data_IF_352818878417
#
_entry.id   IF_352818878417
#
_cell.length_a   1.000
_cell.length_b   1.000
_cell.length_c   1.000
_cell.angle_alpha   90.00
_cell.angle_beta   90.00
_cell.angle_gamma   90.00
#
_symmetry.space_group_name_H-M   'P 1'
#
loop_
_entity.id
_entity.type
_entity.pdbx_description
1 polymer ?
#
# COMPACT_ATOMS: atom_id res chain seq x y z
N UNK A 1 -41.01 15.05 3.57
CA UNK A 1 -41.05 14.42 2.20
C UNK A 1 -40.26 15.61 1.52
N UNK A 2 -39.09 15.75 1.77
CA UNK A 2 -37.92 16.81 0.94
C UNK A 2 -37.45 15.53 -0.04
N UNK A 3 -37.70 16.41 -1.10
CA UNK A 3 -37.38 15.76 -2.79
C UNK A 3 -35.25 15.96 -2.66
N UNK A 4 -35.10 14.63 -2.41
CA UNK A 4 -33.29 14.99 -2.48
C UNK A 4 -33.01 13.55 -3.77
N UNK A 5 -33.69 13.75 -4.60
CA UNK A 5 -33.48 12.80 -6.04
C UNK A 5 -32.71 13.58 -6.69
N UNK A 6 -31.76 14.58 -6.83
CA UNK A 6 -30.88 15.60 -7.38
C UNK A 6 -29.34 15.02 -7.58
N UNK A 7 -28.78 14.27 -6.90
CA UNK A 7 -27.35 14.27 -6.33
C UNK A 7 -26.79 12.65 -6.33
N UNK A 8 -28.26 12.15 -6.89
CA UNK A 8 -27.09 10.46 -7.08
C UNK A 8 -26.87 10.89 -8.45
N UNK A 9 -25.27 10.65 -8.59
CA UNK A 9 -24.56 10.10 -10.21
C UNK A 9 -25.49 9.07 -10.67
N UNK A 10 -25.53 8.79 -11.74
CA UNK A 10 -25.65 7.61 -12.67
C UNK A 10 -25.65 6.65 -12.74
N UNK A 11 -24.64 6.31 -11.57
CA UNK A 11 -23.81 4.96 -11.60
C UNK A 11 -22.51 5.16 -10.13
N UNK A 12 -22.89 3.79 -9.08
CA UNK A 12 -22.39 3.93 -8.50
C UNK A 12 -21.17 2.58 -7.97
N UNK A 13 -20.08 2.49 -7.23
CA UNK A 13 -19.74 1.27 -7.25
C UNK A 13 -20.08 0.41 -5.85
N UNK A 14 -20.54 -0.68 -5.51
CA UNK A 14 -20.86 -1.51 -4.82
C UNK A 14 -19.46 -3.03 -5.08
N UNK A 15 -19.00 -2.66 -3.73
CA UNK A 15 -17.87 -4.29 -2.87
C UNK A 15 -18.62 -5.11 -2.20
N UNK A 16 -18.40 -6.05 -3.03
CA UNK A 16 -19.26 -7.32 -1.88
C UNK A 16 -18.02 -8.39 -1.44
N UNK A 17 -17.83 -9.03 -0.96
CA UNK A 17 -17.06 -10.22 -0.23
C UNK A 17 -16.97 -11.23 -1.25
N UNK A 18 -15.67 -11.68 -1.78
CA UNK A 18 -15.69 -12.78 -2.54
C UNK A 18 -16.12 -13.89 -2.43
N UNK A 19 -16.34 -14.20 -4.19
CA UNK A 19 -17.31 -15.25 -4.25
C UNK A 19 -16.40 -16.66 -3.92
N UNK A 20 -14.98 -16.70 -4.08
CA UNK A 20 -13.83 -17.74 -3.92
C UNK A 20 -13.84 -18.00 -2.25
N UNK A 21 -14.24 -19.06 -1.88
CA UNK A 21 -13.75 -19.29 -0.36
C UNK A 21 -12.46 -19.30 0.58
N UNK A 22 -11.59 -19.63 -0.45
CA UNK A 22 -9.95 -19.27 -0.06
C UNK A 22 -9.47 -18.06 0.11
N UNK A 23 -10.06 -17.03 -1.51
CA UNK A 23 -10.04 -15.59 -0.86
C UNK A 23 -10.64 -14.76 0.11
N UNK A 24 -12.18 -15.60 -0.20
CA UNK A 24 -12.97 -15.16 1.48
C UNK A 24 -12.14 -15.17 3.12
N UNK A 25 -11.31 -16.45 2.95
CA UNK A 25 -11.12 -16.51 4.43
C UNK A 25 -9.73 -16.12 4.48
N UNK A 26 -8.99 -15.98 3.62
CA UNK A 26 -7.99 -15.08 3.74
C UNK A 26 -8.00 -13.67 3.82
N UNK A 27 -9.35 -12.76 3.37
CA UNK A 27 -9.68 -11.74 4.06
C UNK A 27 -10.21 -11.63 4.95
N UNK A 28 -10.90 -12.51 5.73
CA UNK A 28 -10.85 -12.41 6.94
C UNK A 28 -10.02 -12.56 8.04
N UNK A 29 -9.06 -13.58 8.19
CA UNK A 29 -7.90 -13.64 8.74
C UNK A 29 -7.10 -12.46 8.83
N UNK A 30 -7.25 -11.98 7.53
CA UNK A 30 -6.55 -10.40 7.27
C UNK A 30 -7.36 -9.39 7.56
N UNK A 31 -8.93 -9.30 8.25
CA UNK A 31 -9.44 -8.34 8.43
C UNK A 31 -9.74 -7.22 6.93
N UNK A 32 -9.38 -7.44 5.94
CA UNK A 32 -9.49 -6.68 4.90
C UNK A 32 -10.68 -6.40 4.88
N UNK A 33 -11.84 -7.01 4.66
CA UNK A 33 -13.07 -6.08 4.74
C UNK A 33 -13.43 -5.49 5.61
N UNK A 34 -13.46 -5.17 6.78
CA UNK A 34 -13.68 -5.08 8.41
C UNK A 34 -12.74 -3.15 7.94
N UNK A 35 -11.12 -3.39 7.52
CA UNK A 35 -10.47 -2.61 7.21
C UNK A 35 -10.71 -1.26 6.39
N UNK A 36 -11.27 -1.69 5.29
CA UNK A 36 -11.98 -0.96 4.16
C UNK A 36 -13.16 -0.92 4.32
N UNK A 37 -14.63 -1.59 5.04
CA UNK A 37 -15.36 -0.67 5.73
C UNK A 37 -15.38 0.31 6.72
N UNK A 38 -14.51 0.27 7.41
CA UNK A 38 -14.13 0.89 8.71
C UNK A 38 -13.29 2.57 8.44
N UNK A 39 -12.45 2.00 7.43
CA UNK A 39 -11.74 3.00 6.96
C UNK A 39 -12.59 4.04 6.47
N UNK A 40 -13.51 4.18 5.29
CA UNK A 40 -15.08 4.92 4.68
C UNK A 40 -15.63 5.73 5.89
N UNK A 41 -16.49 4.19 7.13
CA UNK A 41 -16.94 5.02 8.18
C UNK A 41 -16.28 6.13 9.00
N UNK A 42 -15.15 5.84 9.16
CA UNK A 42 -14.13 6.14 10.25
C UNK A 42 -13.53 7.58 9.62
N UNK A 43 -12.17 7.34 8.93
CA UNK A 43 -11.23 7.93 8.44
C UNK A 43 -11.50 8.96 6.66
N UNK A 44 -12.46 8.35 6.01
CA UNK A 44 -12.29 9.11 4.66
C UNK A 44 -12.92 10.38 4.81
N UNK A 45 -13.50 10.65 5.78
CA UNK A 45 -14.49 11.96 5.94
C UNK A 45 -13.07 13.54 6.65
N UNK A 46 -12.50 12.62 7.26
CA UNK A 46 -11.57 13.54 8.02
C UNK A 46 -10.30 13.69 7.34
N UNK A 47 -9.45 12.69 6.36
CA UNK A 47 -8.68 12.82 5.99
C UNK A 47 -8.72 13.40 4.39
N UNK A 48 -7.58 14.63 4.24
CA UNK A 48 -7.34 15.35 3.07
C UNK A 48 -7.36 14.56 2.06
N UNK A 49 -7.10 13.07 2.13
CA UNK A 49 -6.53 12.36 0.66
C UNK A 49 -7.60 12.13 0.08
N UNK A 50 -7.71 11.99 -1.22
CA UNK A 50 -9.07 11.88 -2.17
C UNK A 50 -9.13 10.61 -2.41
N UNK A 51 -10.92 10.16 -2.15
CA UNK A 51 -11.05 9.28 -1.83
C UNK A 51 -13.01 8.81 -2.62
N UNK A 52 -13.13 7.66 -2.71
CA UNK A 52 -14.79 7.66 -3.33
C UNK A 52 -15.76 8.02 -2.49
N UNK A 53 -16.69 9.06 -2.40
CA UNK A 53 -17.70 9.18 -0.97
C UNK A 53 -18.48 7.96 -0.78
N UNK A 54 -18.17 7.65 0.32
CA UNK A 54 -19.15 6.64 0.98
C UNK A 54 -20.28 6.76 0.75
N UNK A 55 -21.59 6.08 0.16
CA UNK A 55 -22.93 6.14 0.25
C UNK A 55 -23.64 5.05 0.96
N UNK A 56 -22.75 4.10 1.50
CA UNK A 56 -23.60 2.94 2.37
C UNK A 56 -22.65 1.97 2.76
N UNK A 57 -22.46 2.00 3.85
CA UNK A 57 -21.38 0.48 4.71
C UNK A 57 -21.76 -0.28 5.69
N UNK A 58 -21.40 -1.75 5.91
CA UNK A 58 -22.19 -2.12 6.56
C UNK A 58 -21.04 -3.98 6.85
N UNK A 59 -21.26 -4.56 7.96
CA UNK A 59 -20.25 -5.09 8.07
C UNK A 59 -20.15 -6.37 9.18
N UNK A 60 -20.84 -7.66 9.08
CA UNK A 60 -20.51 -8.84 9.85
C UNK A 60 -19.62 -9.14 10.04
N UNK A 61 -18.39 -8.68 11.01
CA UNK A 61 -17.14 -8.85 10.96
C UNK A 61 -16.86 -10.48 11.26
N UNK A 62 -17.85 -11.14 12.09
CA UNK A 62 -17.16 -12.38 12.32
C UNK A 62 -17.58 -13.63 11.35
N UNK A 63 -18.89 -12.93 10.18
CA UNK A 63 -19.11 -13.91 9.04
C UNK A 63 -18.60 -13.32 7.83
N UNK A 64 -17.66 -12.09 7.92
CA UNK A 64 -16.58 -11.37 6.70
C UNK A 64 -17.93 -10.85 5.62
N UNK A 65 -19.42 -10.93 5.71
CA UNK A 65 -20.40 -10.21 5.17
C UNK A 65 -20.26 -9.06 5.20
N UNK A 66 -20.02 -8.19 4.11
CA UNK A 66 -20.27 -6.87 4.16
C UNK A 66 -20.87 -6.17 2.62
N UNK A 67 -21.31 -4.99 2.96
CA UNK A 67 -21.62 -4.24 1.49
C UNK A 67 -20.78 -3.09 1.89
N UNK A 68 -20.29 -2.24 0.60
CA UNK A 68 -19.68 -1.21 0.96
C UNK A 68 -19.93 -0.21 -0.92
N UNK A 69 -21.11 0.47 -0.48
CA UNK A 69 -21.08 1.36 -1.76
C UNK A 69 -20.69 2.67 -1.71
N UNK A 70 -20.08 2.85 -3.10
CA UNK A 70 -19.00 3.88 -3.34
C UNK A 70 -19.43 4.78 -4.27
N UNK A 71 -19.22 6.08 -4.30
CA UNK A 71 -19.03 7.02 -5.74
C UNK A 71 -18.58 6.75 -6.80
N UNK A 72 -19.10 6.34 -7.91
CA UNK A 72 -18.59 6.13 -9.24
C UNK A 72 -17.65 7.44 -9.08
N UNK A 73 -16.30 7.08 -9.62
CA UNK A 73 -15.42 8.20 -10.17
C UNK A 73 -15.33 8.72 -11.99
N UNK A 74 -15.77 7.79 -12.38
CA UNK A 74 -15.92 7.86 -13.85
C UNK A 74 -16.30 9.38 -13.86
N UNK A 75 -15.18 9.81 -15.35
CA UNK A 75 -14.41 9.21 -16.09
C UNK A 75 -12.78 8.86 -15.53
N UNK A 76 -13.04 9.19 -14.55
CA UNK A 76 -11.14 8.80 -13.68
C UNK A 76 -11.10 7.24 -14.27
N UNK A 77 -9.53 7.57 -14.92
CA UNK A 77 -9.04 6.20 -15.51
C UNK A 77 -8.43 4.96 -14.28
N UNK A 78 -8.43 4.02 -14.18
CA UNK A 78 -7.32 3.36 -13.21
C UNK A 78 -5.79 3.11 -13.92
N UNK A 79 -4.95 3.83 -13.02
CA UNK A 79 -3.39 3.04 -13.30
C UNK A 79 -3.66 1.90 -13.64
N UNK A 80 -2.51 1.69 -14.56
CA UNK A 80 -1.60 0.09 -14.85
C UNK A 80 0.00 -0.04 -14.51
N UNK A 81 -0.12 -0.93 -13.58
CA UNK A 81 0.90 -1.17 -12.41
C UNK A 81 1.65 -2.26 -13.46
N UNK A 82 1.67 -2.97 -14.78
CA UNK A 82 1.97 -3.54 -15.27
C UNK A 82 3.08 -2.13 -16.56
N UNK A 83 2.33 -1.34 -17.02
CA UNK A 83 2.67 -0.57 -17.59
C UNK A 83 3.62 0.57 -17.17
N UNK A 84 3.73 0.81 -15.61
CA UNK A 84 4.03 1.93 -14.93
C UNK A 84 3.53 3.61 -15.41
N UNK A 85 4.16 4.34 -14.92
CA UNK A 85 3.82 5.89 -15.26
C UNK A 85 5.01 6.84 -15.25
N UNK A 86 4.48 7.86 -15.96
CA UNK A 86 5.69 8.95 -15.94
C UNK A 86 6.08 9.53 -14.51
N UNK A 87 7.25 10.40 -14.56
CA UNK A 87 7.46 10.90 -13.53
C UNK A 87 6.77 12.21 -12.94
N UNK A 88 6.25 12.40 -14.07
CA UNK A 88 4.86 13.67 -13.19
C UNK A 88 3.76 12.77 -12.79
N UNK A 89 3.44 11.85 -13.35
CA UNK A 89 2.31 11.08 -12.76
C UNK A 89 2.78 10.68 -11.12
N UNK A 90 3.68 9.81 -11.01
CA UNK A 90 4.50 9.64 -9.92
C UNK A 90 4.53 10.89 -8.75
N UNK A 91 4.84 11.84 -9.53
CA UNK A 91 5.01 13.16 -8.47
C UNK A 91 3.77 13.25 -7.81
N UNK A 92 2.50 13.40 -8.83
CA UNK A 92 1.52 13.61 -8.05
C UNK A 92 0.57 12.44 -7.32
N UNK A 93 1.21 10.99 -7.72
CA UNK A 93 0.43 10.21 -6.68
C UNK A 93 1.24 10.30 -5.12
N UNK A 94 2.55 10.58 -4.95
CA UNK A 94 3.33 10.86 -3.91
C UNK A 94 2.81 11.82 -3.29
N UNK A 95 2.56 13.12 -3.94
CA UNK A 95 2.13 14.64 -3.42
C UNK A 95 0.31 14.14 -2.34
N UNK A 96 0.17 12.76 -3.13
CA UNK A 96 -1.03 12.25 -2.63
C UNK A 96 -1.52 12.18 -1.34
N UNK A 97 -0.13 11.28 -1.25
CA UNK A 97 0.15 11.07 0.24
C UNK A 97 0.10 11.49 1.23
N UNK A 98 0.47 12.88 0.98
CA UNK A 98 0.58 13.80 2.16
C UNK A 98 -0.61 14.05 2.50
N UNK A 99 -1.75 14.40 2.23
CA UNK A 99 -3.36 13.77 2.56
C UNK A 99 -3.69 13.14 3.46
N UNK A 100 -2.98 11.76 3.30
CA UNK A 100 -2.99 10.59 4.22
C UNK A 100 -2.35 10.45 5.47
N UNK A 101 -0.93 10.74 5.41
CA UNK A 101 0.62 10.55 6.11
C UNK A 101 0.00 11.87 7.04
N UNK A 102 0.14 13.37 6.74
CA UNK A 102 0.18 14.09 7.95
C UNK A 102 -0.94 14.28 9.12
N UNK A 103 -2.01 14.14 8.67
CA UNK A 103 -2.88 14.76 9.37
C UNK A 103 -2.76 14.12 10.94
N UNK A 104 -2.46 12.32 10.74
CA UNK A 104 -2.81 11.44 11.72
C UNK A 104 -0.90 11.41 12.06
N UNK A 105 -0.20 11.96 11.77
CA UNK A 105 1.23 11.75 12.12
C UNK A 105 1.60 11.73 13.81
N UNK A 106 2.06 10.32 14.08
CA UNK A 106 2.61 10.02 15.69
C UNK A 106 1.14 10.33 16.33
N UNK A 107 0.03 9.81 15.39
CA UNK A 107 -1.06 10.44 16.54
C UNK A 107 -1.65 9.19 17.63
N UNK A 108 -1.17 9.38 18.98
CA UNK A 108 -1.47 7.94 20.21
C UNK A 108 -3.07 7.61 19.55
N UNK A 109 -3.95 8.17 19.74
CA UNK A 109 -5.19 7.80 19.31
C UNK A 109 -5.58 7.12 17.88
N UNK A 110 -4.88 7.00 17.21
CA UNK A 110 -4.73 5.93 16.06
C UNK A 110 -4.80 4.30 17.08
N UNK A 111 -4.49 3.97 17.70
CA UNK A 111 -3.91 2.78 18.94
C UNK A 111 -5.50 2.31 19.73
N UNK A 112 -6.87 3.11 19.70
CA UNK A 112 -7.78 2.90 19.74
C UNK A 112 -8.59 2.68 18.62
N UNK A 113 -7.92 2.74 17.66
CA UNK A 113 -8.67 1.98 16.48
C UNK A 113 -7.95 0.30 16.21
N UNK A 114 -8.68 -0.81 17.06
CA UNK A 114 -8.35 -1.74 17.20
C UNK A 114 -8.08 -2.30 15.48
N UNK A 115 -9.35 -2.06 14.62
CA UNK A 115 -9.35 -3.11 13.12
C UNK A 115 -7.85 -2.07 11.84
N UNK A 116 -7.18 -0.73 12.92
CA UNK A 116 -5.86 0.15 12.21
C UNK A 116 -4.72 -0.99 12.67
N UNK A 117 -4.66 -1.67 13.70
CA UNK A 117 -3.77 -2.03 14.20
C UNK A 117 -2.81 -3.50 13.83
N UNK A 118 -1.45 -3.32 13.82
CA UNK A 118 -0.36 -4.35 12.86
C UNK A 118 0.16 -4.77 13.91
N UNK A 119 0.48 -4.41 15.50
CA UNK A 119 1.61 -4.29 16.20
C UNK A 119 1.35 -5.59 17.12
N UNK A 120 0.26 -6.61 16.69
CA UNK A 120 0.08 -8.05 17.35
C UNK A 120 1.30 -8.19 17.39
N UNK A 121 2.19 -8.74 18.63
CA UNK A 121 3.51 -9.69 18.56
C UNK A 121 3.01 -11.09 18.19
N UNK A 122 2.04 -11.67 18.32
CA UNK A 122 2.01 -13.18 17.71
C UNK A 122 1.98 -13.10 16.31
N UNK A 123 0.90 -12.04 15.85
CA UNK A 123 0.74 -11.78 14.00
C UNK A 123 2.02 -11.43 13.59
N UNK A 124 2.93 -11.02 14.26
CA UNK A 124 4.20 -10.28 13.51
C UNK A 124 5.31 -11.40 13.54
N UNK A 125 5.51 -12.46 14.86
CA UNK A 125 5.72 -13.25 14.98
C UNK A 125 5.52 -14.66 14.39
N UNK A 126 4.20 -14.86 13.67
CA UNK A 126 3.72 -15.70 12.52
C UNK A 126 4.26 -15.37 11.00
N UNK A 127 4.10 -14.00 10.68
CA UNK A 127 4.33 -13.89 9.60
C UNK A 127 6.36 -13.41 9.16
N UNK A 128 6.87 -13.75 10.43
CA UNK A 128 8.15 -13.57 10.53
C UNK A 128 8.25 -15.25 10.23
N UNK A 129 7.96 -15.81 10.08
CA UNK A 129 8.31 -17.62 10.49
C UNK A 129 7.48 -17.77 9.06
N UNK A 130 6.42 -17.75 8.61
CA UNK A 130 5.75 -17.29 7.33
C UNK A 130 6.81 -17.12 5.89
N UNK A 131 7.20 -16.02 6.19
CA UNK A 131 7.24 -15.25 4.86
C UNK A 131 9.02 -15.97 4.47
N UNK A 132 9.78 -16.15 5.36
CA UNK A 132 10.78 -17.51 4.32
C UNK A 132 10.44 -18.27 3.55
N UNK A 133 9.44 -19.18 4.21
CA UNK A 133 8.69 -20.54 3.27
C UNK A 133 7.72 -20.14 2.33
N UNK A 134 7.49 -18.50 2.37
CA UNK A 134 6.63 -18.11 1.28
C UNK A 134 7.77 -17.59 -0.19
N UNK A 135 9.13 -17.61 0.51
CA UNK A 135 9.74 -17.19 -0.25
C UNK A 135 10.40 -17.84 -1.22
N UNK A 136 10.52 -19.39 -0.71
CA UNK A 136 10.76 -20.92 -0.61
C UNK A 136 9.86 -21.20 -2.22
N UNK A 137 8.65 -20.74 -1.52
CA UNK A 137 7.56 -21.39 -2.54
C UNK A 137 7.42 -20.48 -3.56
N UNK A 138 7.68 -19.31 -3.61
CA UNK A 138 7.94 -18.48 -4.35
C UNK A 138 8.66 -18.84 -5.56
N UNK A 139 10.17 -18.98 -5.08
CA UNK A 139 11.14 -19.41 -6.18
C UNK A 139 11.08 -20.58 -6.73
N UNK A 140 10.17 -21.40 -6.05
CA UNK A 140 9.96 -23.00 -6.54
C UNK A 140 8.51 -22.79 -7.78
N UNK A 141 7.77 -21.63 -7.25
CA UNK A 141 6.99 -21.58 -8.19
C UNK A 141 6.96 -21.18 -9.72
N UNK A 142 7.70 -20.04 -9.25
CA UNK A 142 7.94 -19.27 -11.12
C UNK A 142 10.00 -20.02 -11.70
N UNK A 143 10.50 -20.37 -10.83
CA UNK A 143 11.45 -21.39 -11.23
C UNK A 143 12.26 -20.47 -12.23
N UNK A 144 12.45 -20.62 -13.59
CA UNK A 144 13.22 -19.47 -13.96
C UNK A 144 12.99 -18.20 -14.73
N UNK A 145 11.91 -18.08 -14.31
CA UNK A 145 11.31 -16.47 -14.55
C UNK A 145 11.46 -15.68 -12.99
N UNK A 146 12.16 -15.99 -12.04
CA UNK A 146 12.74 -15.39 -11.12
C UNK A 146 14.22 -15.28 -11.41
N UNK A 147 14.81 -13.69 -11.64
CA UNK A 147 15.86 -13.25 -12.09
C UNK A 147 16.76 -13.01 -11.33
N UNK A 148 17.96 -13.23 -11.37
CA UNK A 148 19.06 -13.42 -10.33
C UNK A 148 19.08 -12.40 -9.36
N UNK A 149 18.71 -11.03 -9.74
CA UNK A 149 18.80 -10.02 -8.98
C UNK A 149 17.41 -9.94 -7.74
N UNK A 150 16.44 -10.50 -7.84
CA UNK A 150 15.47 -10.89 -7.20
C UNK A 150 15.43 -12.02 -6.38
N UNK A 151 16.63 -13.07 -6.40
CA UNK A 151 16.94 -14.05 -5.54
C UNK A 151 18.21 -13.49 -4.79
N UNK A 152 18.59 -12.46 -5.08
CA UNK A 152 19.74 -12.43 -4.24
C UNK A 152 19.60 -11.66 -3.26
N UNK A 153 18.55 -10.41 -3.74
CA UNK A 153 17.41 -9.67 -2.70
C UNK A 153 16.82 -10.02 -1.81
N UNK A 154 15.99 -11.33 -2.17
CA UNK A 154 14.97 -12.21 -1.74
C UNK A 154 15.69 -12.83 -0.40
N UNK A 155 17.19 -13.56 -1.20
CA UNK A 155 17.72 -14.05 -0.20
C UNK A 155 19.01 -13.61 1.08
N UNK A 156 18.83 -11.98 0.84
CA UNK A 156 19.17 -11.50 1.74
C UNK A 156 18.28 -10.90 2.82
N UNK A 157 16.87 -10.48 2.36
CA UNK A 157 15.69 -9.92 3.03
C UNK A 157 15.36 -11.03 3.98
N UNK A 158 15.05 -12.29 3.50
CA UNK A 158 13.55 -12.97 4.02
C UNK A 158 13.96 -13.73 5.23
N UNK A 159 14.90 -13.70 5.93
CA UNK A 159 15.98 -13.74 6.69
C UNK A 159 15.91 -13.13 7.70
N UNK A 160 16.21 -11.66 7.77
CA UNK A 160 15.59 -10.69 8.48
C UNK A 160 14.31 -9.93 8.69
N UNK A 161 13.31 -10.39 8.38
CA UNK A 161 12.01 -10.34 8.42
C UNK A 161 11.64 -10.17 9.59
N UNK A 162 11.84 -11.05 10.53
CA UNK A 162 11.59 -10.01 11.51
C UNK A 162 12.23 -9.16 11.96
N UNK A 163 12.94 -8.59 11.63
CA UNK A 163 13.92 -7.09 12.03
C UNK A 163 13.16 -6.09 10.97
N UNK A 164 12.88 -6.38 10.08
CA UNK A 164 11.96 -5.53 9.12
C UNK A 164 10.51 -5.34 9.93
N UNK A 165 9.73 -6.07 10.47
CA UNK A 165 8.58 -6.02 11.00
C UNK A 165 8.43 -5.69 12.39
N UNK A 166 9.74 -5.04 13.12
CA UNK A 166 9.87 -4.31 13.98
C UNK A 166 8.93 -3.20 13.65
N UNK A 167 8.15 -2.20 14.48
CA UNK A 167 7.64 -0.69 13.92
C UNK A 167 8.49 0.29 14.93
N UNK A 168 8.92 1.06 14.29
CA UNK A 168 9.55 2.28 14.78
C UNK A 168 8.93 2.85 15.82
N UNK A 169 9.53 3.75 16.84
CA UNK A 169 8.68 4.46 18.10
C UNK A 169 7.85 5.26 17.57
N UNK A 170 8.55 6.26 16.41
CA UNK A 170 8.31 7.27 15.99
C UNK A 170 7.63 7.19 14.43
N UNK A 171 7.58 8.28 13.74
CA UNK A 171 7.52 8.76 12.57
C UNK A 171 6.36 7.65 11.75
N UNK A 172 5.21 7.18 12.99
CA UNK A 172 4.11 6.47 12.23
C UNK A 172 2.88 6.97 12.38
N UNK A 173 1.68 6.65 10.86
CA UNK A 173 0.80 7.18 10.76
C UNK A 173 -0.19 6.25 10.13
N UNK A 174 -1.35 6.73 9.44
CA UNK A 174 -1.98 5.45 8.97
C UNK A 174 -1.55 5.68 7.37
N UNK A 175 -0.67 4.32 6.90
CA UNK A 175 -0.71 3.45 5.40
C UNK A 175 -1.57 3.02 4.87
N UNK A 176 -1.39 3.27 3.29
CA UNK A 176 -2.53 2.18 2.41
C UNK A 176 -2.19 0.69 2.58
N UNK A 177 -0.84 0.72 2.54
CA UNK A 177 -0.21 -0.85 2.16
C UNK A 177 -0.09 -1.73 1.06
N UNK A 178 -0.67 -1.06 -0.05
CA UNK A 178 -0.81 -1.67 -1.04
C UNK A 178 -0.90 -0.30 -1.88
N UNK A 179 -0.01 0.39 -2.06
CA UNK A 179 -0.27 2.10 -2.58
C UNK A 179 0.17 1.77 -4.15
N UNK A 180 -0.62 1.41 -5.38
CA UNK A 180 0.15 1.24 -6.71
C UNK A 180 -0.74 1.92 -7.10
N UNK A 181 -0.80 1.39 -8.43
CA UNK A 181 -0.86 2.50 -10.02
C UNK A 181 -2.64 1.35 -10.43
N UNK A 182 -2.78 0.36 -9.92
CA UNK A 182 -3.45 0.01 -10.10
C UNK A 182 -4.90 -0.13 -8.93
N UNK A 183 -4.48 0.84 -7.99
CA UNK A 183 -5.16 0.99 -7.17
C UNK A 183 -5.35 2.57 -6.65
N UNK A 184 -4.79 3.19 -8.20
CA UNK A 184 -5.32 4.68 -7.96
C UNK A 184 -6.35 5.15 -9.14
N UNK A 185 -7.05 6.35 -9.60
CA UNK A 185 -7.99 6.24 -10.58
C UNK A 185 -7.04 7.81 -10.65
N UNK A 186 -6.88 8.66 -11.72
CA UNK A 186 -6.44 9.79 -12.41
C UNK A 186 -7.46 10.41 -13.54
N UNK A 187 -7.53 11.17 -12.62
CA UNK A 187 -8.70 12.65 -13.95
C UNK A 187 -7.83 12.95 -15.00
N UNK A 188 -8.43 12.87 -16.17
CA UNK A 188 -8.31 13.83 -17.68
C UNK A 188 -8.48 14.88 -17.65
N UNK A 189 -9.47 15.45 -16.57
CA UNK A 189 -9.91 16.99 -16.45
C UNK A 189 -8.93 17.76 -15.47
N UNK A 190 -7.71 17.13 -14.90
CA UNK A 190 -7.04 17.82 -13.89
C UNK A 190 -5.86 17.16 -13.82
N UNK A 191 -4.96 17.47 -12.78
CA UNK A 191 -4.07 16.65 -11.95
C UNK A 191 -4.45 16.29 -10.72
N UNK A 192 -5.06 15.41 -10.55
CA UNK A 192 -6.20 14.50 -9.47
C UNK A 192 -5.97 13.28 -9.62
N UNK A 193 -5.48 12.87 -8.50
CA UNK A 193 -5.63 11.14 -8.28
C UNK A 193 -6.70 10.68 -6.55
N UNK A 194 -7.70 9.84 -6.88
CA UNK A 194 -8.04 9.02 -6.11
C UNK A 194 -7.62 7.95 -5.37
N UNK A 195 -7.44 7.68 -4.55
CA UNK A 195 -7.08 6.19 -3.75
C UNK A 195 -7.99 5.75 -3.26
N UNK A 196 -7.95 4.10 -4.12
CA UNK A 196 -8.93 3.18 -3.45
C UNK A 196 -8.65 1.85 -3.00
N UNK A 197 -8.98 1.00 -2.80
CA UNK A 197 -8.79 -0.71 -2.30
C UNK A 197 -8.55 -0.22 -0.87
N UNK A 198 -9.25 -0.08 0.23
CA UNK A 198 -8.22 0.06 1.08
C UNK A 198 -8.01 -1.03 2.33
N UNK A 199 -8.29 -2.11 1.98
CA UNK A 199 -8.36 -3.17 2.57
C UNK A 199 -6.96 -3.68 3.51
N UNK A 200 -5.72 -3.12 2.71
CA UNK A 200 -4.56 -3.51 3.57
C UNK A 200 -3.89 -2.28 4.66
N UNK A 201 -5.05 -1.44 4.53
CA UNK A 201 -4.75 0.33 6.01
C UNK A 201 -4.37 -0.48 7.15
N UNK A 202 -3.23 0.48 7.17
CA UNK A 202 -2.91 0.04 8.95
C UNK A 202 -1.98 1.40 9.36
N UNK A 203 -1.53 1.08 11.24
CA UNK A 203 -0.81 1.78 11.20
C UNK A 203 0.22 1.02 10.67
N UNK A 204 1.33 2.65 10.18
CA UNK A 204 2.75 2.09 10.16
C UNK A 204 3.89 2.98 9.14
N UNK A 205 4.67 2.92 9.62
CA UNK A 205 6.41 4.02 8.98
C UNK A 205 5.41 4.44 7.58
N UNK A 206 5.13 6.02 7.50
CA UNK A 206 4.79 6.52 6.24
C UNK A 206 5.86 6.24 4.73
N UNK A 207 7.14 6.17 4.74
CA UNK A 207 7.72 5.75 4.03
C UNK A 207 7.33 4.44 3.20
N UNK A 208 6.90 3.22 3.73
CA UNK A 208 6.52 2.22 3.67
C UNK A 208 5.79 2.37 2.05
N UNK A 209 4.83 3.26 1.61
CA UNK A 209 3.28 3.78 0.69
C UNK A 209 4.25 4.41 -0.27
N UNK A 210 5.16 5.33 0.32
CA UNK A 210 6.12 6.30 -0.91
C UNK A 210 7.25 5.04 -1.65
N UNK A 211 8.11 4.33 -0.65
CA UNK A 211 8.76 3.55 -1.38
C UNK A 211 8.28 2.47 -1.82
N UNK A 212 6.99 1.86 -1.56
CA UNK A 212 6.30 0.86 -2.51
C UNK A 212 6.19 1.16 -3.92
N UNK A 213 5.20 2.80 -3.58
CA UNK A 213 4.67 3.42 -5.17
C UNK A 213 6.05 3.45 -6.04
N UNK A 214 6.73 4.39 -5.74
CA UNK A 214 8.34 4.47 -6.46
C UNK A 214 8.94 3.21 -6.93
N UNK A 215 9.35 2.60 -5.91
CA UNK A 215 9.96 1.22 -6.42
C UNK A 215 9.30 0.36 -7.45
N UNK A 216 7.29 0.67 -8.22
CA UNK A 216 7.20 -0.91 -8.92
C UNK A 216 6.00 0.30 -10.13
N UNK A 217 5.86 1.72 -9.38
CA UNK A 217 5.47 2.49 -10.31
C UNK A 217 6.09 3.10 -11.51
N UNK A 218 7.40 3.60 -10.92
CA UNK A 218 8.37 3.68 -12.52
C UNK A 218 9.11 3.02 -13.13
N UNK A 219 9.38 2.56 -13.96
CA UNK A 219 10.35 2.24 -14.54
C UNK A 219 11.90 2.51 -14.06
N UNK A 220 13.21 1.55 -14.29
CA UNK A 220 14.20 1.61 -12.94
C UNK A 220 15.11 3.02 -13.24
N UNK A 221 14.73 3.63 -14.83
CA UNK A 221 15.70 4.72 -15.39
C UNK A 221 14.80 5.75 -14.65
N UNK A 222 13.67 5.67 -14.81
CA UNK A 222 12.90 7.19 -14.19
C UNK A 222 12.86 7.37 -13.11
N UNK A 223 12.72 6.26 -12.12
CA UNK A 223 13.33 5.85 -11.01
C UNK A 223 14.32 6.77 -10.05
N UNK A 224 15.53 5.89 -10.89
CA UNK A 224 16.87 6.21 -10.54
C UNK A 224 17.31 8.02 -10.58
N UNK A 225 16.12 8.80 -11.72
CA UNK A 225 16.81 9.96 -12.16
C UNK A 225 15.61 10.74 -11.20
N UNK A 226 14.62 10.10 -10.66
CA UNK A 226 13.58 11.14 -9.88
C UNK A 226 13.25 10.89 -8.89
N UNK A 227 13.81 9.71 -8.10
CA UNK A 227 13.20 8.95 -6.40
C UNK A 227 14.01 9.90 -5.48
N UNK A 228 15.47 10.57 -5.84
CA UNK A 228 16.11 11.61 -4.74
C UNK A 228 14.61 13.02 -4.52
N UNK A 229 14.70 13.53 -5.80
CA UNK A 229 13.59 14.48 -6.29
C UNK A 229 12.18 14.24 -5.28
N UNK A 230 11.84 13.01 -5.53
CA UNK A 230 10.07 12.61 -5.10
C UNK A 230 10.47 12.65 -4.07
N UNK A 231 11.26 12.12 -3.07
CA UNK A 231 11.36 11.78 -1.69
C UNK A 231 11.68 12.82 -0.87
N UNK A 232 11.90 14.05 -1.60
CA UNK A 232 12.20 15.65 -1.06
C UNK A 232 11.51 16.28 -1.39
N UNK A 233 10.54 16.74 -2.52
CA UNK A 233 9.61 16.97 -2.52
C UNK A 233 8.18 16.75 -1.41
N UNK A 234 8.32 15.05 -1.10
CA UNK A 234 7.28 14.24 -0.11
C UNK A 234 7.99 15.36 0.89
N UNK A 235 8.87 14.61 1.58
CA UNK A 235 9.86 15.50 3.18
C UNK A 235 8.86 16.93 3.18
N UNK A 236 9.40 17.54 1.91
CA UNK A 236 8.81 18.82 2.05
C UNK A 236 7.47 19.41 2.24
N UNK A 237 6.90 18.52 1.86
CA UNK A 237 5.31 18.55 1.90
C UNK A 237 5.04 18.06 3.43
N UNK A 238 4.99 17.20 3.79
CA UNK A 238 5.29 16.61 5.17
C UNK A 238 5.36 18.16 6.13
N UNK A 239 6.74 18.76 6.29
CA UNK A 239 7.05 19.63 7.01
C UNK A 239 5.72 20.54 6.82
N UNK A 240 5.85 21.09 5.48
CA UNK A 240 4.55 21.93 5.32
C UNK A 240 3.39 21.86 5.87
N UNK A 241 2.85 20.90 5.93
CA UNK A 241 1.84 20.06 6.81
C UNK A 241 1.82 20.10 8.07
N UNK A 242 2.91 20.61 8.92
CA UNK A 242 3.08 20.64 10.39
C UNK A 242 3.80 19.47 11.13
N UNK A 243 4.21 18.09 10.34
CA UNK A 243 5.01 17.41 10.88
C UNK A 243 6.41 18.18 11.32
N UNK A 244 6.86 17.81 12.38
CA UNK A 244 8.09 18.37 13.58
C UNK A 244 8.72 16.82 13.78
N UNK A 245 9.78 17.79 13.84
CA UNK A 245 11.12 16.40 14.30
C UNK A 245 10.92 15.14 13.35
N UNK A 246 10.42 15.39 12.26
CA UNK A 246 11.29 14.30 10.79
C UNK A 246 11.81 14.87 10.11
N UNK A 247 13.23 15.07 10.08
CA UNK A 247 13.94 15.52 9.01
C UNK A 247 14.54 14.59 7.80
N UNK A 248 15.36 15.46 6.65
CA UNK A 248 15.57 14.82 5.50
C UNK A 248 16.38 13.57 5.52
N UNK A 249 17.59 13.53 6.57
CA UNK A 249 17.92 12.11 7.00
C UNK A 249 17.66 10.77 7.12
N UNK A 250 16.68 11.16 8.01
CA UNK A 250 15.57 9.89 8.86
C UNK A 250 14.59 9.64 7.51
N UNK A 251 14.22 10.70 6.69
CA UNK A 251 12.81 10.88 5.91
C UNK A 251 13.69 9.68 4.26
N UNK A 252 14.92 10.00 4.01
CA UNK A 252 15.60 9.05 3.24
C UNK A 252 15.85 7.86 3.93
N UNK A 253 16.79 7.63 5.30
CA UNK A 253 16.99 6.24 6.00
C UNK A 253 15.41 5.30 5.98
N UNK A 254 14.39 6.00 6.11
CA UNK A 254 13.19 5.06 6.44
C UNK A 254 12.51 4.65 4.77
N UNK A 255 12.64 5.55 3.68
CA UNK A 255 12.42 5.53 2.24
C UNK A 255 13.67 3.82 1.92
N UNK A 256 14.93 4.41 2.45
CA UNK A 256 15.22 3.63 1.91
C UNK A 256 14.44 1.72 2.82
N UNK A 257 14.75 1.56 4.21
CA UNK A 257 13.90 0.95 4.54
C UNK A 257 12.54 0.36 3.90
N UNK A 258 11.99 1.19 3.81
CA UNK A 258 10.72 1.02 2.71
C UNK A 258 10.27 0.31 1.69
N UNK A 259 11.87 0.44 0.70
CA UNK A 259 12.09 -0.59 -0.40
C UNK A 259 12.04 -1.62 -0.35
N UNK A 260 12.32 -2.35 0.89
CA UNK A 260 11.89 -3.91 0.69
C UNK A 260 10.18 -3.90 1.13
N UNK A 261 9.09 -3.55 1.42
CA UNK A 261 7.76 -3.35 1.69
C UNK A 261 7.06 -4.13 -0.15
N UNK A 262 7.80 -3.39 -1.02
CA UNK A 262 7.04 -4.15 -2.03
C UNK A 262 7.37 -5.41 -2.80
N UNK A 263 8.79 -5.70 -1.70
CA UNK A 263 9.22 -7.16 -2.31
C UNK A 263 8.49 -8.44 -1.29
N UNK A 264 8.46 -7.81 -0.14
CA UNK A 264 7.54 -8.49 0.86
C UNK A 264 6.21 -8.77 0.35
N UNK A 265 5.45 -7.70 -0.22
CA UNK A 265 4.20 -7.69 -0.74
C UNK A 265 3.83 -8.77 -1.90
N UNK A 266 4.81 -8.16 -3.25
CA UNK A 266 5.12 -9.54 -4.19
C UNK A 266 5.05 -10.77 -4.15
N UNK A 267 6.23 -11.69 -3.37
CA UNK A 267 6.42 -12.60 -3.08
C UNK A 267 5.17 -12.95 -1.98
N UNK A 268 4.61 -12.22 -0.96
CA UNK A 268 3.46 -12.37 -0.27
C UNK A 268 1.61 -12.96 -0.63
N UNK A 269 1.95 -11.96 -1.69
CA UNK A 269 0.44 -11.45 -2.42
C UNK A 269 0.21 -12.71 -3.33
N UNK A 270 1.51 -13.02 -4.19
CA UNK A 270 1.53 -14.25 -5.36
C UNK A 270 1.35 -15.53 -4.55
N UNK A 271 2.02 -15.62 -3.39
CA UNK A 271 1.48 -17.07 -2.83
C UNK A 271 0.06 -17.51 -1.81
N UNK A 272 -0.44 -16.35 -1.59
CA UNK A 272 -1.72 -16.12 -1.00
C UNK A 272 -2.84 -16.39 -1.37
N UNK A 273 -3.07 -15.54 -3.02
CA UNK A 273 -3.66 -15.12 -3.49
C UNK A 273 -4.92 -16.35 -4.50
N UNK A 274 -5.26 -16.43 -5.45
CA UNK A 274 -5.71 -17.23 -6.42
C UNK A 274 -4.92 -17.00 -7.40
N UNK A 275 -4.50 -17.74 -8.33
CA UNK A 275 -3.49 -17.66 -9.36
C UNK A 275 -4.00 -17.03 -10.64
N UNK A 276 -3.94 -16.23 -11.44
CA UNK A 276 -4.19 -15.87 -12.56
C UNK A 276 -3.03 -15.57 -13.60
N UNK A 277 -3.06 -15.70 -14.67
CA UNK A 277 -1.97 -15.19 -15.91
C UNK A 277 -1.31 -13.49 -15.21
N UNK A 278 -2.71 -12.78 -15.27
CA UNK A 278 -2.02 -11.18 -15.09
C UNK A 278 -1.53 -11.16 -13.60
N UNK A 279 -1.97 -11.64 -12.86
CA UNK A 279 -1.34 -11.75 -11.50
C UNK A 279 -0.14 -12.13 -11.37
N UNK A 280 0.48 -13.36 -11.83
CA UNK A 280 1.63 -13.84 -12.00
C UNK A 280 2.81 -12.87 -12.91
N UNK A 281 2.12 -12.58 -13.78
CA UNK A 281 2.92 -10.90 -14.72
C UNK A 281 3.63 -10.29 -13.77
N UNK A 282 2.12 -9.46 -13.16
CA UNK A 282 2.13 -8.62 -12.24
C UNK A 282 3.06 -9.09 -11.17
N UNK A 283 2.93 -10.00 -9.96
CA UNK A 283 3.34 -10.43 -9.05
C UNK A 283 5.45 -9.94 -9.21
N UNK A 284 5.54 -10.97 -10.44
CA UNK A 284 6.96 -10.53 -11.03
C UNK A 284 7.87 -9.56 -11.31
N UNK A 285 6.67 -8.94 -12.14
CA UNK A 285 6.93 -7.77 -12.34
C UNK A 285 7.51 -6.35 -10.99
N UNK A 286 6.56 -6.84 -10.08
CA UNK A 286 6.69 -5.95 -8.92
C UNK A 286 7.97 -6.28 -8.31
N UNK A 287 8.30 -7.89 -7.99
CA UNK A 287 9.25 -8.49 -7.26
C UNK A 287 10.64 -8.16 -8.41
N UNK A 288 11.04 -7.98 -9.47
CA UNK A 288 11.99 -7.71 -10.38
C UNK A 288 12.20 -6.17 -9.37
N UNK A 289 11.52 -4.96 -10.32
CA UNK A 289 11.44 -3.93 -9.76
C UNK A 289 11.66 -3.33 -8.07
N UNK A 290 11.03 -4.12 -7.06
CA UNK A 290 11.16 -3.87 -5.94
C UNK A 290 12.49 -4.27 -5.25
N UNK A 291 13.55 -5.44 -6.32
CA UNK A 291 14.17 -6.06 -5.78
C UNK A 291 15.33 -4.92 -6.30
N UNK A 292 15.02 -4.43 -7.59
CA UNK A 292 16.25 -3.94 -8.17
C UNK A 292 16.41 -2.32 -7.24
N UNK A 293 15.20 -2.32 -6.91
CA UNK A 293 15.29 -1.13 -6.36
C UNK A 293 15.75 -0.97 -4.57
N UNK A 294 15.47 -1.80 -3.54
CA UNK A 294 16.40 -2.18 -2.77
C UNK A 294 18.07 -2.37 -2.61
N UNK A 295 18.05 -2.95 -3.74
CA UNK A 295 19.83 -3.25 -4.56
C UNK A 295 20.27 -1.90 -4.49
N UNK A 296 19.77 -1.31 -5.29
CA UNK A 296 20.21 0.24 -5.75
C UNK A 296 20.24 1.35 -4.96
N UNK A 297 19.70 1.15 -4.01
CA UNK A 297 19.88 1.89 -2.45
C UNK A 297 20.89 1.13 -1.26
N UNK A 298 21.36 -0.32 -1.72
CA UNK A 298 22.07 -0.39 -0.25
C UNK A 298 21.26 -0.70 0.73
N UNK A 299 20.02 -1.15 0.28
CA UNK A 299 18.70 -1.13 1.68
C UNK A 299 18.94 -2.14 2.64
N UNK A 300 19.85 -3.18 2.49
CA UNK A 300 20.17 -4.01 3.23
C UNK A 300 20.80 -4.07 4.78
N UNK A 301 21.71 -2.80 4.49
CA UNK A 301 21.76 -2.47 6.03
C UNK A 301 20.65 -1.28 6.80
N UNK A 302 19.75 -0.99 6.05
CA UNK A 302 18.47 -0.15 6.29
C UNK A 302 17.30 -0.91 6.87
N UNK A 303 17.63 -2.01 6.73
CA UNK A 303 16.03 -3.44 6.89
C UNK A 303 15.54 -3.49 8.60
N UNK A 304 16.03 -2.84 9.51
CA UNK A 304 16.29 -2.72 11.10
C UNK A 304 15.57 -1.09 11.18
N UNK A 305 14.45 -0.60 12.02
CA UNK A 305 14.16 0.84 12.18
C UNK A 305 15.20 1.40 12.83
#
# INVERSE_FOLDING_TARGET
CGDDSDDLGSTVIAKLPASDPVSRNTALVMRSYEKEVRFYEVLAGELPVRTPGLRYGDIDVESGSFVLILDDLAPANQGDQLAGCSPDVAALAVAELVGLHAPRWDDPTLLDLPWLRNDDPDGRAMMAMLMPMLWDGFRDRYGDAVEDHVRMAGDAFFPRIAEFMELPDDGRTIIHGDYRLDNLLFDDAGPTVAVVDWQTCAIGPAMHDVAYFVGAGLDEHDRREHEGRLVDDYHGALVGAGVAGYDRERCWRDYRRGSWAGLLMAVGAAMMVERTERGDAMFLTMASRHARHALDLDATDAVAP
#
